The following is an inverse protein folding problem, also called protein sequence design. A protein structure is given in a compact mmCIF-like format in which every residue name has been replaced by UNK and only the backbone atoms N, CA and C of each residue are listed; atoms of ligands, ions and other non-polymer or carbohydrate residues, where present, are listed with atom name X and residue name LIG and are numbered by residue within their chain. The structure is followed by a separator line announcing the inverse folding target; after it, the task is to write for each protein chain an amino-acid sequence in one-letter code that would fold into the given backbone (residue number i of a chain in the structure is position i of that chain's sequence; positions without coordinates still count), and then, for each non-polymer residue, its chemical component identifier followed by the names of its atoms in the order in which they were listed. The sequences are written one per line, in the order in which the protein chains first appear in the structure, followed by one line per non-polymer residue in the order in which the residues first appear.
data_IF_611655699762
#
_entry.id   IF_611655699762
#
_cell.length_a   1.000
_cell.length_b   1.000
_cell.length_c   1.000
_cell.angle_alpha   90.00
_cell.angle_beta   90.00
_cell.angle_gamma   90.00
#
_symmetry.space_group_name_H-M   'P 1'
#
loop_
_entity.id
_entity.type
_entity.pdbx_description
1 polymer ?
#
# COMPACT_ATOMS: atom_id res chain seq x y z
N UNK A 1 65.96 12.83 22.69
CA UNK A 1 65.08 12.34 23.53
C UNK A 1 64.80 11.19 23.84
N UNK A 2 65.13 10.59 25.00
CA UNK A 2 65.17 9.00 25.72
C UNK A 2 63.52 9.23 26.38
N UNK A 3 63.03 8.72 25.56
CA UNK A 3 61.36 8.65 25.82
C UNK A 3 61.43 7.83 27.35
N UNK A 4 61.32 7.96 28.72
CA UNK A 4 61.32 7.44 29.85
C UNK A 4 60.38 6.35 29.97
N UNK A 5 60.30 5.36 30.05
CA UNK A 5 59.88 4.40 29.81
C UNK A 5 57.96 4.43 30.50
N UNK A 6 58.01 5.11 31.49
CA UNK A 6 57.28 5.68 32.04
C UNK A 6 56.14 6.25 31.17
N UNK A 7 56.71 7.08 30.35
CA UNK A 7 55.88 8.18 29.62
C UNK A 7 55.24 7.23 28.53
N UNK A 8 55.98 6.52 28.09
CA UNK A 8 55.43 5.23 27.28
C UNK A 8 54.47 4.82 27.59
N UNK A 9 54.79 3.69 28.59
CA UNK A 9 53.15 3.32 28.93
C UNK A 9 51.59 4.46 29.48
N UNK A 10 52.11 5.47 29.97
CA UNK A 10 51.38 6.48 29.92
C UNK A 10 50.41 6.72 28.79
N UNK A 11 51.24 6.78 27.66
CA UNK A 11 50.45 7.06 26.15
C UNK A 11 49.87 6.08 25.65
N UNK A 12 50.76 4.95 25.91
CA UNK A 12 49.65 3.81 25.46
C UNK A 12 48.34 3.29 26.07
N UNK A 13 48.40 3.62 27.10
CA UNK A 13 46.83 3.35 28.17
C UNK A 13 46.03 4.70 27.35
N UNK A 14 46.42 5.82 26.95
CA UNK A 14 45.45 6.81 26.64
C UNK A 14 45.66 6.42 25.26
N UNK A 15 45.90 6.08 24.24
CA UNK A 15 45.32 5.35 23.37
C UNK A 15 44.62 4.30 23.01
N UNK A 16 45.29 3.28 24.14
CA UNK A 16 44.07 2.57 23.83
C UNK A 16 42.83 2.90 24.15
N UNK A 17 42.50 3.21 25.34
CA UNK A 17 41.00 4.22 25.53
C UNK A 17 40.50 4.90 24.83
N UNK A 18 41.24 5.78 23.93
CA UNK A 18 40.67 6.21 22.70
C UNK A 18 40.14 5.35 22.02
N UNK A 19 40.82 4.79 21.31
CA UNK A 19 40.79 3.73 20.33
C UNK A 19 39.30 2.68 20.89
N UNK A 20 39.20 2.42 22.37
CA UNK A 20 38.07 1.77 22.76
C UNK A 20 36.88 2.58 22.76
N UNK A 21 36.81 3.61 22.91
CA UNK A 21 35.80 4.72 23.42
C UNK A 21 35.16 4.67 21.69
N UNK A 22 35.88 4.60 21.08
CA UNK A 22 36.22 4.84 19.59
C UNK A 22 34.86 3.95 18.95
N UNK A 23 35.68 2.72 19.08
CA UNK A 23 34.97 1.36 18.39
C UNK A 23 33.60 0.94 19.89
N UNK A 24 33.88 1.34 20.70
CA UNK A 24 32.02 1.66 21.70
C UNK A 24 30.99 2.81 21.19
N UNK A 25 31.08 3.43 21.10
CA UNK A 25 30.45 4.47 20.25
C UNK A 25 29.99 3.97 18.61
N UNK A 26 30.68 3.34 17.77
CA UNK A 26 30.62 2.62 16.51
C UNK A 26 29.84 1.55 16.61
N UNK A 27 30.30 1.04 17.99
CA UNK A 27 29.42 -0.14 18.12
C UNK A 27 27.67 0.38 18.82
N UNK A 28 27.40 1.18 19.20
CA UNK A 28 26.27 1.57 19.85
C UNK A 28 25.72 2.43 18.99
N UNK A 29 26.29 2.83 17.61
CA UNK A 29 26.04 3.72 16.72
C UNK A 29 25.29 2.41 15.39
N UNK A 30 25.89 1.30 15.36
CA UNK A 30 25.31 0.36 14.73
C UNK A 30 23.92 -0.28 15.03
N UNK A 31 23.87 -0.85 16.46
CA UNK A 31 22.97 -1.03 17.21
C UNK A 31 21.66 -0.18 17.17
N UNK A 32 21.95 0.97 17.37
CA UNK A 32 20.60 2.02 17.03
C UNK A 32 20.18 1.88 15.66
N UNK A 33 20.96 2.06 14.65
CA UNK A 33 21.10 2.32 13.11
C UNK A 33 20.15 0.91 12.68
N UNK A 34 20.30 -0.41 13.36
CA UNK A 34 19.73 -1.17 13.21
C UNK A 34 18.66 -1.37 13.96
N UNK A 35 18.40 -0.92 14.92
CA UNK A 35 17.12 -1.13 15.73
C UNK A 35 15.95 0.14 15.18
N UNK A 36 16.28 1.19 14.67
CA UNK A 36 16.16 2.09 12.96
C UNK A 36 15.40 1.60 12.17
N UNK A 37 16.26 0.70 11.39
CA UNK A 37 16.05 0.18 10.29
C UNK A 37 15.51 -0.76 10.23
N UNK A 38 15.29 -1.43 11.14
CA UNK A 38 14.35 -2.65 11.26
C UNK A 38 12.58 -2.26 11.50
N UNK A 39 12.79 -1.67 12.58
CA UNK A 39 11.40 -0.67 12.62
C UNK A 39 10.52 0.07 11.80
N UNK A 40 11.52 0.33 10.94
CA UNK A 40 10.92 1.25 9.43
C UNK A 40 10.40 -0.11 8.66
N UNK A 41 11.07 -1.06 8.69
CA UNK A 41 10.64 -2.51 7.44
C UNK A 41 9.63 -3.37 7.93
N UNK A 42 9.79 -3.58 9.42
CA UNK A 42 9.17 -4.61 9.98
C UNK A 42 8.12 -4.27 11.24
N UNK A 43 6.97 -4.67 11.59
CA UNK A 43 6.44 -4.80 12.57
C UNK A 43 6.82 -5.86 13.56
N UNK A 44 7.21 -6.76 13.41
CA UNK A 44 7.28 -8.18 13.94
C UNK A 44 8.28 -8.07 15.05
N UNK A 45 7.88 -8.23 16.51
CA UNK A 45 8.97 -8.18 17.43
C UNK A 45 10.07 -8.83 17.68
N UNK A 46 9.86 -10.34 17.07
CA UNK A 46 10.83 -11.20 17.34
C UNK A 46 12.00 -10.54 16.08
N UNK A 47 11.92 -10.62 15.03
CA UNK A 47 12.94 -10.48 13.95
C UNK A 47 13.34 -8.72 14.63
N UNK A 48 12.93 -8.05 14.94
CA UNK A 48 13.52 -6.70 16.24
C UNK A 48 15.01 -7.78 17.25
N UNK A 49 14.11 -8.49 17.98
CA UNK A 49 14.70 -8.74 19.21
C UNK A 49 16.16 -9.74 18.65
N UNK A 50 16.15 -10.89 17.53
CA UNK A 50 16.96 -11.59 16.78
C UNK A 50 18.18 -10.61 16.48
N UNK A 51 17.83 -9.59 15.56
CA UNK A 51 18.61 -8.46 14.93
C UNK A 51 19.32 -7.85 15.82
N UNK A 52 18.68 -7.57 16.74
CA UNK A 52 19.68 -6.64 18.26
C UNK A 52 20.31 -7.21 18.50
N UNK A 53 19.90 -8.99 19.33
CA UNK A 53 20.59 -9.30 19.78
C UNK A 53 22.13 -10.21 18.95
N UNK A 54 21.89 -10.28 17.66
CA UNK A 54 23.03 -10.20 16.75
C UNK A 54 23.77 -9.68 16.97
N UNK A 55 23.73 -8.01 16.64
CA UNK A 55 24.54 -7.30 16.50
C UNK A 55 25.55 -7.24 18.23
N UNK A 56 24.81 -7.40 19.31
CA UNK A 56 24.82 -7.12 20.61
C UNK A 56 26.06 -8.50 20.64
N UNK A 57 25.76 -9.69 20.21
CA UNK A 57 27.12 -10.95 20.02
C UNK A 57 28.27 -10.70 19.22
N UNK A 58 28.18 -10.50 17.97
CA UNK A 58 28.82 -10.39 16.97
C UNK A 58 28.61 -9.11 16.52
N UNK A 59 29.57 -8.18 16.50
CA UNK A 59 29.00 -6.64 16.22
C UNK A 59 29.27 -6.45 15.10
N UNK A 60 30.22 -7.17 13.78
CA UNK A 60 30.96 -6.99 12.91
C UNK A 60 29.82 -8.46 12.27
N UNK A 61 30.56 -9.45 12.85
CA UNK A 61 29.38 -9.95 11.81
C UNK A 61 27.82 -10.12 11.21
N UNK A 62 27.91 -9.63 13.00
CA UNK A 62 26.21 -9.78 13.12
C UNK A 62 25.44 -8.37 12.03
N UNK A 63 26.19 -7.53 11.64
CA UNK A 63 25.49 -6.17 10.91
C UNK A 63 26.08 -7.24 9.34
N UNK A 64 26.78 -8.38 9.20
CA UNK A 64 26.79 -8.63 7.90
C UNK A 64 25.23 -9.42 7.59
N UNK A 65 25.44 -10.43 8.26
CA UNK A 65 24.09 -11.28 8.84
C UNK A 65 22.72 -10.83 8.51
N UNK A 66 22.62 -9.55 9.39
CA UNK A 66 21.56 -8.93 9.10
C UNK A 66 21.37 -8.46 7.98
N UNK A 67 22.13 -7.91 6.96
CA UNK A 67 22.03 -7.16 6.05
C UNK A 67 21.33 -8.69 4.90
N UNK A 68 21.52 -9.81 4.90
CA UNK A 68 21.12 -10.69 4.18
C UNK A 68 19.86 -10.91 4.91
N UNK A 69 19.77 -11.42 6.10
CA UNK A 69 18.20 -11.40 6.75
C UNK A 69 17.21 -10.14 6.37
N UNK A 70 17.76 -8.95 6.16
CA UNK A 70 16.78 -7.45 6.01
C UNK A 70 15.82 -7.56 4.89
N UNK A 71 14.84 -7.97 5.46
CA UNK A 71 13.09 -8.18 4.54
C UNK A 71 13.33 -6.53 3.74
N UNK A 72 13.57 -7.84 1.98
CA UNK A 72 13.27 -6.83 0.53
C UNK A 72 12.59 -5.64 0.99
N UNK A 73 11.23 -5.18 1.20
CA UNK A 73 10.12 -4.79 1.09
C UNK A 73 9.68 -3.40 2.47
N UNK A 74 9.66 -2.45 2.47
CA UNK A 74 9.41 -1.56 3.49
C UNK A 74 7.69 -1.73 3.77
N UNK A 75 7.01 -1.50 4.99
CA UNK A 75 5.48 -1.47 5.10
C UNK A 75 4.96 -0.10 4.20
N UNK A 76 5.63 0.56 4.03
CA UNK A 76 5.18 1.89 2.87
C UNK A 76 4.66 1.28 1.14
N UNK A 77 5.87 0.70 0.70
CA UNK A 77 5.86 -0.19 -0.38
C UNK A 77 4.68 -1.19 0.13
N UNK A 78 3.97 -1.85 0.93
CA UNK A 78 3.01 -2.70 0.92
C UNK A 78 1.88 -2.09 1.12
N UNK A 79 1.86 -0.73 1.39
CA UNK A 79 0.77 0.05 1.74
C UNK A 79 0.49 0.63 0.14
N UNK A 80 1.83 0.91 -0.15
CA UNK A 80 1.24 1.58 -2.08
C UNK A 80 0.53 0.59 -3.31
N UNK A 81 1.45 -1.03 -3.02
CA UNK A 81 0.57 -1.49 -3.81
C UNK A 81 -0.47 -2.06 -3.49
N UNK A 82 -1.25 -1.90 -1.88
CA UNK A 82 -2.51 -2.45 -1.58
C UNK A 82 -3.66 -1.24 -1.62
N UNK A 83 -2.80 0.31 -2.12
CA UNK A 83 -3.53 0.93 -2.52
C UNK A 83 -3.94 0.71 -4.20
N UNK A 84 -2.94 0.57 -5.01
CA UNK A 84 -3.02 0.04 -6.76
C UNK A 84 -4.00 -0.56 -6.69
N UNK A 85 -3.77 -1.78 -5.89
CA UNK A 85 -5.03 -2.87 -5.73
C UNK A 85 -6.12 -2.23 -6.10
N UNK A 86 -6.33 -1.91 -4.50
CA UNK A 86 -7.81 -1.22 -4.40
C UNK A 86 -8.26 0.29 -5.42
N UNK A 87 -7.52 0.55 -6.06
CA UNK A 87 -7.41 1.49 -7.23
C UNK A 87 -8.18 0.60 -8.54
N UNK A 88 -7.37 -0.03 -8.78
CA UNK A 88 -7.55 -1.31 -9.97
C UNK A 88 -9.06 -1.71 -9.70
N UNK A 89 -9.60 -2.39 -8.99
CA UNK A 89 -10.52 -3.24 -8.24
C UNK A 89 -11.75 -1.93 -8.91
N UNK A 90 -11.61 -1.03 -8.27
CA UNK A 90 -12.49 -0.21 -8.10
C UNK A 90 -13.00 0.20 -9.61
N UNK A 91 -11.90 0.31 -10.58
CA UNK A 91 -12.45 0.85 -12.05
C UNK A 91 -13.17 -0.81 -12.73
N UNK A 92 -12.81 -1.89 -12.31
CA UNK A 92 -13.62 -3.07 -12.45
C UNK A 92 -15.00 -3.26 -12.55
N UNK A 93 -14.89 -2.68 -11.05
CA UNK A 93 -16.87 -2.33 -10.64
C UNK A 93 -17.65 -1.43 -11.01
N UNK A 94 -17.13 -0.40 -11.53
CA UNK A 94 -17.74 0.45 -12.32
C UNK A 94 -18.65 0.43 -13.93
N UNK A 95 -17.83 -1.12 -14.34
CA UNK A 95 -18.47 -1.81 -15.44
C UNK A 95 -20.10 -2.25 -15.39
N UNK A 96 -20.84 -1.90 -15.79
CA UNK A 96 -22.12 -2.09 -15.82
C UNK A 96 -22.26 -3.40 -16.30
N UNK A 97 -22.70 -4.35 -15.70
CA UNK A 97 -23.38 -5.93 -16.18
C UNK A 97 -24.59 -5.82 -16.17
N UNK A 98 -25.02 -6.95 -17.43
CA UNK A 98 -26.26 -7.04 -17.61
C UNK A 98 -26.74 -7.91 -16.38
N UNK A 99 -28.10 -7.68 -15.57
CA UNK A 99 -28.90 -8.34 -15.09
C UNK A 99 -29.44 -9.90 -15.30
N UNK A 100 -29.64 -9.90 -16.78
CA UNK A 100 -29.87 -11.09 -17.74
C UNK A 100 -28.83 -12.28 -17.77
N UNK A 101 -27.41 -12.22 -17.87
CA UNK A 101 -26.60 -13.21 -17.97
C UNK A 101 -25.20 -12.79 -17.84
N UNK A 102 -24.71 -11.37 -16.74
CA UNK A 102 -24.08 -10.98 -15.86
C UNK A 102 -23.20 -10.93 -17.05
N UNK A 103 -22.90 -10.71 -18.17
CA UNK A 103 -21.97 -10.01 -19.00
C UNK A 103 -20.99 -8.72 -18.92
N UNK A 104 -20.30 -8.04 -19.15
CA UNK A 104 -20.07 -6.58 -18.96
C UNK A 104 -20.81 -6.12 -20.25
N UNK A 105 -21.47 -4.81 -20.21
CA UNK A 105 -22.46 -3.85 -20.68
C UNK A 105 -21.69 -2.31 -21.11
N UNK A 106 -22.13 -1.57 -21.74
CA UNK A 106 -21.93 -0.29 -22.17
C UNK A 106 -23.09 0.26 -21.29
N UNK A 107 -22.83 1.39 -20.62
CA UNK A 107 -24.00 2.30 -19.95
C UNK A 107 -25.16 2.91 -20.88
N UNK A 108 -24.39 2.84 -22.31
CA UNK A 108 -25.30 3.74 -23.68
C UNK A 108 -26.29 2.90 -23.92
N UNK A 109 -25.96 1.12 -23.93
CA UNK A 109 -26.71 0.42 -24.75
C UNK A 109 -27.99 0.07 -24.39
N UNK A 110 -28.90 0.00 -25.18
CA UNK A 110 -30.51 -0.33 -25.17
C UNK A 110 -30.71 -1.77 -24.82
N UNK A 111 -29.80 -2.95 -25.32
CA UNK A 111 -30.49 -3.88 -25.29
C UNK A 111 -29.22 -4.73 -25.20
N UNK A 112 -29.14 -5.66 -25.34
CA UNK A 112 -27.49 -6.72 -24.49
C UNK A 112 -27.77 -7.55 -25.72
N UNK A 113 -26.28 -7.58 -26.14
CA UNK A 113 -26.12 -8.09 -27.42
C UNK A 113 -26.06 -9.36 -27.72
N UNK A 114 -26.14 -10.63 -26.60
CA UNK A 114 -25.88 -11.61 -26.05
C UNK A 114 -27.31 -12.63 -25.72
N UNK A 115 -28.33 -11.47 -24.75
CA UNK A 115 -29.05 -12.19 -23.68
C UNK A 115 -30.83 -11.64 -24.54
N UNK A 116 -30.54 -10.28 -25.10
CA UNK A 116 -31.10 -9.42 -25.75
C UNK A 116 -31.97 -9.10 -24.50
N UNK A 117 -31.90 -8.93 -23.13
CA UNK A 117 -32.65 -8.06 -22.50
C UNK A 117 -31.84 -6.86 -22.10
N UNK A 118 -33.57 -5.72 -22.07
CA UNK A 118 -33.35 -4.71 -22.10
C UNK A 118 -32.84 -4.00 -21.06
N UNK A 119 -31.54 -3.27 -21.20
CA UNK A 119 -30.52 -2.23 -20.30
C UNK A 119 -31.33 -0.79 -20.05
N UNK A 120 -31.12 -0.17 -21.04
CA UNK A 120 -31.89 1.63 -20.46
C UNK A 120 -33.17 1.41 -21.55
N UNK A 121 -33.63 2.90 -21.42
CA UNK A 121 -34.60 3.05 -22.40
C UNK A 121 -34.55 4.78 -22.40
N UNK A 122 -35.56 4.78 -23.47
CA UNK A 122 -35.14 5.99 -24.25
C UNK A 122 -36.32 6.82 -23.44
N UNK A 123 -35.85 8.58 -23.10
CA UNK A 123 -36.50 9.70 -22.61
C UNK A 123 -37.63 9.97 -23.85
N UNK A 124 -38.60 10.05 -22.82
CA UNK A 124 -40.03 10.30 -24.15
C UNK A 124 -39.86 11.73 -24.62
N UNK A 125 -39.32 12.95 -24.03
CA UNK A 125 -39.23 13.51 -24.23
C UNK A 125 -37.90 14.58 -25.52
N UNK A 126 -36.98 14.20 -24.21
CA UNK A 126 -35.59 13.93 -25.67
C UNK A 126 -34.72 13.02 -26.25
N UNK A 127 -35.52 11.97 -25.91
CA UNK A 127 -34.84 10.99 -26.72
C UNK A 127 -33.03 10.20 -26.23
N UNK A 128 -33.04 10.67 -24.69
CA UNK A 128 -31.63 10.19 -24.54
C UNK A 128 -31.91 8.87 -23.34
N UNK A 129 -31.10 8.51 -23.59
CA UNK A 129 -30.46 7.04 -23.35
C UNK A 129 -30.87 7.05 -21.65
N UNK A 130 -31.51 6.66 -20.87
CA UNK A 130 -31.45 6.55 -19.33
C UNK A 130 -32.16 4.73 -18.57
N UNK A 131 -31.45 5.25 -17.50
CA UNK A 131 -31.69 3.77 -16.53
C UNK A 131 -32.90 3.25 -16.69
N UNK A 132 -33.44 1.95 -16.72
CA UNK A 132 -35.06 1.39 -16.66
C UNK A 132 -35.55 2.10 -14.76
N UNK A 133 -35.12 1.98 -14.15
CA UNK A 133 -35.27 2.38 -12.70
C UNK A 133 -35.56 3.84 -12.79
N UNK A 134 -34.93 4.69 -13.27
CA UNK A 134 -35.04 6.28 -13.32
C UNK A 134 -36.42 6.68 -13.57
N UNK A 135 -37.76 7.49 -12.73
CA UNK A 135 -38.56 7.85 -12.94
C UNK A 135 -38.74 9.46 -13.48
N UNK A 136 -37.63 9.62 -13.41
CA UNK A 136 -37.02 11.41 -14.10
C UNK A 136 -35.93 11.42 -14.84
N UNK A 137 -35.77 12.05 -15.92
CA UNK A 137 -34.61 12.12 -16.97
C UNK A 137 -33.85 13.45 -16.53
N UNK A 138 -32.28 12.73 -16.10
CA UNK A 138 -31.88 13.81 -15.85
C UNK A 138 -31.06 15.05 -16.45
N UNK A 139 -31.40 14.64 -17.70
CA UNK A 139 -30.72 15.75 -19.10
C UNK A 139 -32.08 16.70 -19.10
N UNK A 140 -33.25 16.25 -19.19
CA UNK A 140 -34.21 17.04 -19.64
C UNK A 140 -35.57 17.08 -18.37
N UNK A 141 -35.11 16.59 -17.59
CA UNK A 141 -36.08 16.92 -15.86
C UNK A 141 -37.49 16.25 -16.21
N UNK A 142 -37.76 15.74 -17.31
CA UNK A 142 -39.17 15.25 -17.49
C UNK A 142 -39.46 13.40 -16.88
N UNK A 143 -40.84 13.56 -15.96
CA UNK A 143 -41.38 12.39 -15.67
C UNK A 143 -41.21 11.12 -16.49
N UNK A 144 -40.82 10.10 -16.46
CA UNK A 144 -40.67 9.03 -17.21
C UNK A 144 -42.18 8.05 -17.02
N UNK A 145 -42.99 8.62 -16.07
CA UNK A 145 -44.39 7.42 -15.85
C UNK A 145 -45.28 7.42 -17.17
N UNK A 146 -45.36 6.39 -17.12
CA UNK A 146 -46.54 6.14 -18.46
C UNK A 146 -48.40 6.52 -17.27
N UNK A 147 -48.30 7.46 -17.86
CA UNK A 147 -49.93 8.01 -17.36
C UNK A 147 -51.14 6.64 -18.00
N UNK A 148 -51.23 5.58 -17.14
CA UNK A 148 -52.41 5.23 -17.18
C UNK A 148 -53.58 5.53 -17.68
N UNK A 149 -54.45 6.83 -18.26
CA UNK A 149 -55.88 7.00 -17.81
C UNK A 149 -56.90 5.79 -17.86
N UNK A 150 -57.03 5.84 -16.36
CA UNK A 150 -58.38 5.18 -16.78
C UNK A 150 -59.52 5.48 -17.29
N UNK A 151 -59.98 4.92 -18.42
CA UNK A 151 -61.17 5.68 -19.32
C UNK A 151 -62.44 4.56 -18.64
N UNK A 152 -62.47 5.38 -17.44
CA UNK A 152 -64.28 4.80 -17.39
C UNK A 152 -65.47 5.94 -18.01
N UNK A 153 -65.74 5.20 -19.14
CA UNK A 153 -67.22 5.75 -19.46
C UNK A 153 -68.39 5.14 -18.62
#
# INVERSE_FOLDING_TARGET
MNLDPQQISNLSMIGIALIAAFFAALWLGLLFWVIRDIRLRSRDPFLMILSALLVIILPMVGVIIYLIIRPGKTIEDRYQAALEEEALLQEIEKQPKCPGCGRSVDAKWILCPACHTRLNKLCISCGEVIEIPWNLCPYCGVPQQKVYKEQND
#
